data_IF_707600373828
#
_entry.id   IF_707600373828
#
_cell.length_a   1.000
_cell.length_b   1.000
_cell.length_c   1.000
_cell.angle_alpha   90.00
_cell.angle_beta   90.00
_cell.angle_gamma   90.00
#
_symmetry.space_group_name_H-M   'P 1'
#
loop_
_entity.id
_entity.type
_entity.pdbx_description
1 polymer ?
#
# COMPACT_ATOMS: atom_id res chain seq x y z
N UNK A 1 -21.25 -2.26 -1.10
CA UNK A 1 -20.61 -3.77 -1.61
C UNK A 1 -19.51 -4.06 -1.32
N UNK A 2 -18.83 -5.26 -1.20
CA UNK A 2 -17.84 -5.39 -0.43
C UNK A 2 -17.00 -4.70 -2.25
N UNK A 3 -15.83 -4.21 -1.35
CA UNK A 3 -14.85 -3.91 -2.30
C UNK A 3 -14.31 -4.73 -3.09
N UNK A 4 -14.43 -3.81 -4.31
CA UNK A 4 -13.09 -5.05 -5.06
C UNK A 4 -12.20 -4.78 -5.24
N UNK A 5 -10.87 -3.62 -4.24
CA UNK A 5 -9.69 -4.15 -3.98
C UNK A 5 -9.36 -3.77 -2.57
N UNK A 6 -8.38 -4.05 -2.03
CA UNK A 6 -7.96 -4.31 -0.69
C UNK A 6 -6.99 -3.10 -0.56
N UNK A 7 -7.78 -1.54 0.13
CA UNK A 7 -6.66 -0.58 0.36
C UNK A 7 -5.83 -0.82 1.41
N UNK A 8 -4.41 -0.02 1.37
CA UNK A 8 -3.52 0.33 1.95
C UNK A 8 -2.62 1.05 2.51
N UNK A 9 -2.45 1.73 3.00
CA UNK A 9 -1.06 2.69 3.63
C UNK A 9 0.01 2.09 3.44
N UNK A 10 0.97 2.41 2.88
CA UNK A 10 2.77 2.19 2.92
C UNK A 10 3.60 3.03 3.26
N UNK A 11 4.14 2.92 4.86
CA UNK A 11 4.76 4.01 4.99
C UNK A 11 6.41 3.60 4.52
N UNK A 12 7.57 3.99 3.56
CA UNK A 12 8.34 3.97 3.56
C UNK A 12 9.14 5.35 3.30
N UNK A 13 10.86 5.28 4.34
CA UNK A 13 11.23 6.66 4.55
C UNK A 13 10.69 7.85 5.09
N UNK A 14 9.73 7.97 5.23
CA UNK A 14 8.76 9.17 5.96
C UNK A 14 7.76 9.70 4.96
N UNK A 15 7.82 8.81 3.44
CA UNK A 15 6.88 9.01 2.64
C UNK A 15 5.55 8.17 2.86
N UNK A 16 4.33 8.19 2.42
CA UNK A 16 3.14 8.01 2.56
C UNK A 16 2.73 7.27 0.78
N UNK A 17 2.63 6.11 0.64
CA UNK A 17 2.05 6.18 -0.39
C UNK A 17 0.51 4.87 -0.20
N UNK A 18 -0.04 5.70 -1.10
CA UNK A 18 -1.76 4.57 -0.91
C UNK A 18 -1.68 3.65 -2.29
N UNK A 19 -2.11 2.63 -1.13
CA UNK A 19 -1.72 1.20 -2.34
C UNK A 19 -3.35 0.66 -2.28
N UNK A 20 -3.34 -0.47 -3.37
CA UNK A 20 -4.81 -0.93 -3.48
C UNK A 20 -4.10 -2.68 -4.11
N UNK A 21 -4.78 -3.55 -3.38
CA UNK A 21 -4.28 -4.83 -3.61
C UNK A 21 -5.90 -5.21 -4.37
N UNK A 22 -5.60 -5.73 -5.59
CA UNK A 22 -6.54 -6.77 -6.23
C UNK A 22 -6.52 -8.08 -5.82
N UNK A 23 -7.63 -8.68 -6.14
CA UNK A 23 -8.35 -10.12 -5.78
C UNK A 23 -7.09 -11.20 -6.31
N UNK A 24 -6.42 -10.54 -7.53
CA UNK A 24 -5.15 -11.72 -8.11
C UNK A 24 -3.98 -11.42 -7.03
N UNK A 25 -4.17 -10.68 -6.30
CA UNK A 25 -3.02 -10.21 -5.37
C UNK A 25 -1.44 -9.27 -5.82
N UNK A 26 -1.98 -8.96 -7.41
CA UNK A 26 -1.13 -7.74 -7.77
C UNK A 26 -1.57 -6.43 -7.03
N UNK A 27 -0.68 -5.63 -6.74
CA UNK A 27 -0.72 -4.17 -6.08
C UNK A 27 -0.24 -3.37 -6.79
N UNK A 28 -0.76 -2.08 -6.55
CA UNK A 28 -0.48 -0.49 -6.97
C UNK A 28 0.06 -0.08 -5.65
N UNK A 29 1.23 1.04 -5.58
CA UNK A 29 1.31 2.03 -4.78
C UNK A 29 1.20 3.09 -5.46
N UNK A 30 0.57 4.32 -4.96
CA UNK A 30 1.26 5.66 -5.05
C UNK A 30 1.86 6.60 -4.38
N UNK A 31 2.19 7.43 -4.69
CA UNK A 31 3.12 8.94 -3.51
C UNK A 31 1.67 9.68 -3.55
N UNK A 32 1.44 10.47 -2.48
CA UNK A 32 0.59 11.23 -2.38
C UNK A 32 1.49 12.62 -2.15
N UNK A 33 2.49 12.87 -3.03
CA UNK A 33 3.51 13.88 -2.44
C UNK A 33 3.36 15.88 -3.45
N UNK A 34 3.57 14.65 -4.78
CA UNK A 34 3.51 15.57 -6.17
C UNK A 34 2.42 16.01 -6.61
N UNK A 35 2.07 16.95 -7.48
CA UNK A 35 1.35 17.26 -8.36
C UNK A 35 0.87 16.48 -9.64
N UNK A 36 1.98 15.88 -9.68
CA UNK A 36 1.50 14.16 -10.49
C UNK A 36 2.36 13.19 -9.49
N UNK A 37 1.38 12.03 -9.87
CA UNK A 37 1.45 10.75 -9.14
C UNK A 37 2.50 9.92 -9.53
N UNK A 38 3.64 9.44 -8.89
CA UNK A 38 4.64 8.36 -9.52
C UNK A 38 3.98 6.69 -8.90
N UNK A 39 3.05 6.08 -9.78
CA UNK A 39 2.51 4.73 -9.67
C UNK A 39 3.82 3.92 -9.57
N UNK A 40 3.79 2.28 -8.56
CA UNK A 40 4.42 1.56 -8.81
C UNK A 40 4.00 0.03 -8.83
N UNK A 41 3.54 -0.82 -9.54
CA UNK A 41 2.85 -1.71 -9.28
C UNK A 41 3.98 -3.17 -9.39
N UNK A 42 3.10 -3.81 -8.72
CA UNK A 42 4.08 -5.28 -8.54
C UNK A 42 2.88 -6.46 -8.54
N UNK A 43 3.77 -7.61 -8.64
CA UNK A 43 2.73 -8.75 -9.07
C UNK A 43 1.89 -9.37 -7.19
N UNK A 44 2.85 -9.05 -6.18
CA UNK A 44 2.15 -9.51 -5.05
C UNK A 44 2.60 -7.98 -4.00
N UNK A 45 2.27 -8.17 -2.75
CA UNK A 45 3.13 -7.46 -1.78
C UNK A 45 4.52 -7.83 -1.55
N UNK A 46 4.86 -8.59 -1.46
CA UNK A 46 6.09 -9.49 -1.08
C UNK A 46 7.33 -8.85 -2.88
N UNK A 47 6.73 -9.11 -3.29
CA UNK A 47 7.44 -8.43 -4.18
C UNK A 47 7.74 -7.06 -4.65
N UNK A 48 6.53 -6.19 -3.75
CA UNK A 48 6.65 -4.80 -3.96
C UNK A 48 8.05 -4.72 -3.16
N UNK A 49 7.76 -5.03 -1.74
CA UNK A 49 8.61 -5.13 -0.84
C UNK A 49 9.89 -5.43 -0.45
N UNK A 50 10.49 -6.67 -1.92
CA UNK A 50 11.57 -6.94 -2.28
C UNK A 50 12.78 -5.78 -3.58
N UNK A 51 11.48 -5.51 -4.05
CA UNK A 51 11.58 -4.61 -5.19
C UNK A 51 12.73 -3.31 -5.06
N UNK A 52 11.87 -2.45 -3.96
CA UNK A 52 12.13 -1.36 -4.04
C UNK A 52 11.50 -0.71 -2.18
N UNK A 53 10.44 -0.84 -2.03
CA UNK A 53 10.29 -0.84 -0.20
C UNK A 53 10.52 -1.75 0.28
N UNK A 54 11.87 -2.02 0.66
CA UNK A 54 12.25 -2.58 1.93
C UNK A 54 12.24 -1.70 3.18
N UNK A 55 12.14 -2.40 4.26
CA UNK A 55 11.40 -1.97 5.73
C UNK A 55 9.89 -1.39 5.38
N UNK A 56 9.55 -1.17 4.24
CA UNK A 56 8.23 -0.56 4.34
C UNK A 56 7.32 -0.68 5.99
N UNK A 57 6.67 0.09 6.15
CA UNK A 57 5.16 -0.69 7.01
C UNK A 57 3.77 -0.36 5.77
N UNK A 58 3.14 -1.33 6.26
CA UNK A 58 1.87 -1.53 5.28
C UNK A 58 0.79 -1.87 6.85
N UNK A 59 0.01 -0.73 6.61
CA UNK A 59 -1.41 -0.46 7.48
C UNK A 59 -2.85 -1.04 6.07
N UNK A 60 -3.49 -2.25 6.86
CA UNK A 60 -4.75 -2.37 5.80
C UNK A 60 -5.91 -1.67 6.44
N UNK A 61 -6.73 -1.37 5.58
CA UNK A 61 -7.35 -0.66 5.42
C UNK A 61 -8.67 -1.09 6.71
N UNK A 62 -8.66 -2.47 6.58
CA UNK A 62 -9.23 -3.43 7.45
C UNK A 62 -8.82 -3.99 8.83
N UNK A 63 -7.19 -3.65 9.09
CA UNK A 63 -6.44 -3.58 10.50
C UNK A 63 -7.26 -2.63 11.42
N UNK A 64 -8.15 -3.81 12.86
CA UNK A 64 -8.99 -2.96 13.75
C UNK A 64 -8.02 -1.83 14.07
N UNK A 65 -8.44 -0.32 14.24
CA UNK A 65 -7.31 0.75 14.45
C UNK A 65 -6.80 0.07 15.60
N UNK A 66 -5.58 0.02 16.68
CA UNK A 66 -5.07 -0.67 17.77
C UNK A 66 -6.05 0.10 18.85
N UNK A 67 -6.32 -0.30 19.71
CA UNK A 67 -7.60 -0.32 20.59
C UNK A 67 -6.87 1.24 21.37
N UNK A 68 -7.52 1.95 21.67
CA UNK A 68 -6.68 3.26 22.01
C UNK A 68 -6.97 3.31 23.79
N UNK A 69 -6.52 2.69 23.95
CA UNK A 69 -6.03 3.01 25.87
C UNK A 69 -6.23 3.73 26.61
#
# INVERSE_FOLDING_TARGET
MPEFVRGFRLHHHGVLYHGAQFPSGRVIAVDDTQVFAHATGAVSVEELLRGGFHDARIEWADDPAPDGG
#
